data_IF_962218860460
#
_entry.id   IF_962218860460
#
_cell.length_a   1.000
_cell.length_b   1.000
_cell.length_c   1.000
_cell.angle_alpha   90.00
_cell.angle_beta   90.00
_cell.angle_gamma   90.00
#
_symmetry.space_group_name_H-M   'P 1'
#
loop_
_entity.id
_entity.type
_entity.pdbx_description
1 polymer ?
#
# COMPACT_ATOMS: atom_id res chain seq x y z
N UNK A 1 0.29 -2.04 23.86
CA UNK A 1 0.65 -2.37 22.77
C UNK A 1 0.93 -3.75 22.00
N UNK A 2 0.69 -4.36 22.81
CA UNK A 2 0.06 -5.96 21.90
C UNK A 2 -0.63 -6.01 20.93
N UNK A 3 -2.19 -5.11 21.65
CA UNK A 3 -3.55 -4.93 20.45
C UNK A 3 -2.55 -3.73 19.43
N UNK A 4 -1.76 -2.98 19.62
CA UNK A 4 -1.65 -1.95 18.44
C UNK A 4 -0.87 -2.33 17.52
N UNK A 5 0.45 -3.40 18.03
CA UNK A 5 1.37 -4.13 17.42
C UNK A 5 0.39 -4.78 16.16
N UNK A 6 -0.45 -5.77 16.76
CA UNK A 6 -1.61 -6.25 16.00
C UNK A 6 -2.15 -5.22 14.89
N UNK A 7 -2.87 -4.53 15.29
CA UNK A 7 -3.59 -3.41 14.10
C UNK A 7 -2.16 -3.11 13.24
N UNK A 8 -1.28 -2.84 13.08
CA UNK A 8 0.16 -2.69 12.53
C UNK A 8 0.16 -3.51 12.04
N UNK A 9 0.31 -4.81 11.87
CA UNK A 9 0.04 -6.14 11.04
C UNK A 9 -0.90 -5.98 10.55
N UNK A 10 -2.26 -5.85 10.72
CA UNK A 10 -3.74 -6.22 9.79
C UNK A 10 -3.43 -5.25 8.86
N UNK A 11 -3.13 -3.78 8.98
CA UNK A 11 -3.14 -2.34 7.76
C UNK A 11 -1.80 -3.01 7.19
N UNK A 12 -0.79 -3.45 7.46
CA UNK A 12 0.46 -4.30 6.51
C UNK A 12 -0.54 -5.43 5.63
N UNK A 13 -1.06 -6.73 6.26
CA UNK A 13 -2.01 -7.31 5.68
C UNK A 13 -2.78 -6.60 4.69
N UNK A 14 -3.62 -6.01 4.61
CA UNK A 14 -4.22 -5.27 3.98
C UNK A 14 -3.65 -4.49 2.73
N UNK A 15 -2.98 -3.79 3.01
CA UNK A 15 -2.20 -3.39 2.01
C UNK A 15 -1.63 -4.75 0.92
N UNK A 16 -0.94 -5.62 1.47
CA UNK A 16 0.03 -6.94 0.81
C UNK A 16 -1.24 -7.51 0.31
N UNK A 17 -2.44 -7.61 0.43
CA UNK A 17 -3.58 -7.99 0.06
C UNK A 17 -4.10 -7.29 -0.98
N UNK A 18 -4.14 -6.32 -1.41
CA UNK A 18 -4.82 -5.14 -1.99
C UNK A 18 -3.65 -5.49 -3.09
N UNK A 19 -2.54 -5.34 -2.99
CA UNK A 19 -1.65 -5.55 -3.79
C UNK A 19 -1.26 -7.06 -4.82
N UNK A 20 -1.63 -7.81 -3.98
CA UNK A 20 -1.54 -9.65 -4.04
C UNK A 20 -2.74 -9.19 -5.31
N UNK A 21 -4.23 -8.86 -5.16
CA UNK A 21 -5.13 -9.20 -5.96
C UNK A 21 -4.93 -8.22 -7.08
N UNK A 22 -4.05 -7.02 -6.98
CA UNK A 22 -3.99 -6.63 -8.07
C UNK A 22 -2.82 -6.91 -9.10
N UNK A 23 -1.93 -7.72 -8.21
CA UNK A 23 -1.22 -8.39 -9.35
C UNK A 23 -1.73 -9.80 -9.84
N UNK A 24 -2.24 -10.60 -9.79
CA UNK A 24 -3.26 -11.70 -9.93
C UNK A 24 -4.27 -11.44 -11.13
N UNK A 25 -4.45 -10.09 -11.20
CA UNK A 25 -5.30 -9.72 -12.64
C UNK A 25 -6.56 -10.03 -11.86
N UNK A 26 -7.73 -8.62 -12.08
CA UNK A 26 -8.79 -8.56 -11.95
C UNK A 26 -9.85 -9.38 -13.38
N UNK A 27 -9.30 -10.63 -13.64
CA UNK A 27 -10.52 -11.53 -14.58
C UNK A 27 -11.44 -11.70 -14.55
N UNK A 28 -11.80 -11.22 -12.93
CA UNK A 28 -13.25 -11.75 -12.23
C UNK A 28 -13.93 -10.61 -11.73
N UNK A 29 -15.39 -10.39 -11.38
CA UNK A 29 -15.73 -9.50 -10.60
C UNK A 29 -15.70 -9.72 -9.32
N UNK A 30 -15.30 -10.64 -8.56
CA UNK A 30 -14.10 -10.62 -7.50
C UNK A 30 -13.25 -9.94 -7.27
N UNK A 31 -12.41 -10.30 -8.48
CA UNK A 31 -11.21 -9.61 -8.35
C UNK A 31 -10.92 -7.76 -8.21
N UNK A 32 -12.14 -7.55 -9.21
CA UNK A 32 -11.59 -6.30 -9.72
C UNK A 32 -12.58 -5.72 -8.20
N UNK A 33 -13.33 -6.44 -7.32
CA UNK A 33 -14.13 -5.84 -6.67
C UNK A 33 -13.14 -5.74 -4.97
N UNK A 34 -12.03 -6.92 -5.24
CA UNK A 34 -11.11 -6.47 -4.45
C UNK A 34 -9.90 -5.55 -4.48
N UNK A 35 -9.54 -5.23 -5.91
CA UNK A 35 -8.24 -4.32 -5.82
C UNK A 35 -7.73 -3.59 -5.57
N UNK A 36 -9.22 -2.43 -4.59
CA UNK A 36 -8.54 -1.73 -4.17
C UNK A 36 -9.44 -1.13 -2.72
N UNK A 37 -10.40 -1.48 -2.34
CA UNK A 37 -10.95 -1.20 -0.78
C UNK A 37 -10.05 -1.72 0.16
N UNK A 38 -9.65 -3.09 0.80
CA UNK A 38 -8.43 -3.40 1.41
C UNK A 38 -7.65 -2.62 1.73
N UNK A 39 -6.80 -1.82 0.75
CA UNK A 39 -5.82 -0.42 1.15
C UNK A 39 -6.82 0.71 1.55
N UNK A 40 -7.89 0.70 0.86
CA UNK A 40 -8.57 1.86 1.20
C UNK A 40 -8.71 1.87 2.94
N UNK A 41 -9.29 0.56 3.08
CA UNK A 41 -9.70 0.43 4.91
C UNK A 41 -8.28 0.24 5.82
N UNK A 42 -7.31 -0.07 5.38
CA UNK A 42 -6.00 -0.08 6.10
C UNK A 42 -5.91 1.54 6.28
N UNK A 43 -5.68 2.39 5.43
CA UNK A 43 -5.16 4.39 5.72
C UNK A 43 -6.66 4.66 6.26
N UNK A 44 -7.52 4.04 6.61
CA UNK A 44 -8.80 4.19 7.30
C UNK A 44 -8.89 4.09 8.56
N UNK A 45 -8.07 2.65 9.19
CA UNK A 45 -7.67 1.91 10.28
C UNK A 45 -6.69 2.82 10.69
N UNK A 46 -5.61 3.34 9.65
CA UNK A 46 -4.53 4.37 10.33
C UNK A 46 -4.65 5.13 11.01
N UNK A 47 -5.88 6.20 10.18
CA UNK A 47 -6.07 7.69 10.00
C UNK A 47 -7.06 7.51 11.55
N UNK A 48 -7.86 6.65 12.14
CA UNK A 48 -8.55 6.33 12.98
C UNK A 48 -8.03 6.00 14.26
N UNK A 49 -6.78 5.24 13.98
CA UNK A 49 -6.05 5.00 15.04
C UNK A 49 -4.96 5.46 16.16
N UNK A 50 -5.05 6.23 14.81
CA UNK A 50 -3.67 7.28 14.79
C UNK A 50 -3.20 8.18 16.00
N UNK A 51 -4.07 8.47 16.80
CA UNK A 51 -4.10 8.85 17.95
C UNK A 51 -3.54 7.92 19.41
N UNK A 52 -4.00 6.74 19.10
CA UNK A 52 -3.57 5.55 19.26
C UNK A 52 -2.23 5.58 19.57
N UNK A 53 -1.74 5.44 18.73
CA UNK A 53 -0.07 4.97 19.29
C UNK A 53 1.09 6.33 19.33
N UNK A 54 0.33 7.45 18.97
CA UNK A 54 1.16 8.88 19.41
C UNK A 54 2.26 8.50 20.49
N UNK A 55 3.13 8.79 20.28
CA UNK A 55 4.68 9.13 21.05
C UNK A 55 5.25 7.59 21.22
N UNK A 56 4.55 7.06 20.87
CA UNK A 56 5.15 5.41 20.34
C UNK A 56 5.96 5.01 18.98
N UNK A 57 6.86 4.20 19.00
CA UNK A 57 7.53 4.25 18.27
C UNK A 57 6.90 3.10 17.08
N UNK A 58 5.77 2.61 17.14
CA UNK A 58 4.42 2.41 16.08
C UNK A 58 4.10 3.52 15.28
N UNK A 59 3.96 4.70 15.82
CA UNK A 59 3.63 6.14 14.93
C UNK A 59 4.71 6.27 13.75
N UNK A 60 5.87 5.53 13.66
CA UNK A 60 6.47 5.51 12.75
C UNK A 60 5.43 4.60 11.16
N UNK A 61 5.38 4.00 11.59
CA UNK A 61 4.93 2.29 11.03
C UNK A 61 3.40 3.22 10.15
N UNK A 62 2.99 3.71 11.23
CA UNK A 62 1.65 4.38 10.58
C UNK A 62 1.67 5.79 9.77
N UNK A 63 2.51 6.67 10.20
CA UNK A 63 3.21 6.97 9.05
C UNK A 63 4.01 6.79 8.10
N UNK A 64 4.33 5.57 8.25
CA UNK A 64 4.79 4.53 7.20
C UNK A 64 3.79 4.42 5.88
N UNK A 65 3.10 3.49 6.48
CA UNK A 65 1.67 2.66 6.12
C UNK A 65 0.82 3.86 5.21
N UNK A 66 0.79 4.96 5.86
CA UNK A 66 -0.03 6.47 5.39
C UNK A 66 0.79 7.08 3.97
N UNK A 67 1.85 7.25 4.18
CA UNK A 67 2.64 7.31 2.85
C UNK A 67 2.66 6.62 2.02
N UNK A 68 2.76 5.03 2.44
CA UNK A 68 2.32 3.77 1.05
C UNK A 68 1.56 4.00 0.14
N UNK A 69 0.29 4.53 1.23
CA UNK A 69 -1.01 4.60 0.44
C UNK A 69 -1.14 5.51 -0.36
N UNK A 70 -0.56 6.59 -0.21
CA UNK A 70 -0.67 8.27 -1.09
C UNK A 70 0.12 8.52 -2.18
N UNK A 71 1.62 7.73 -2.02
CA UNK A 71 2.39 7.46 -3.10
C UNK A 71 1.85 6.37 -3.89
N UNK A 72 1.34 5.08 -3.74
CA UNK A 72 0.58 4.35 -4.70
C UNK A 72 -0.69 4.91 -5.11
N UNK A 73 -1.23 5.85 -4.54
CA UNK A 73 -2.71 6.67 -5.33
C UNK A 73 -1.75 7.22 -6.48
N UNK A 74 -0.74 8.27 -6.13
CA UNK A 74 -0.16 8.73 -7.07
C UNK A 74 0.68 8.38 -8.27
N UNK A 75 1.28 6.93 -8.06
CA UNK A 75 1.70 6.38 -8.96
C UNK A 75 0.40 5.89 -9.47
N UNK A 76 -0.79 5.32 -9.46
CA UNK A 76 -1.79 4.86 -10.14
C UNK A 76 -2.03 5.87 -10.86
N UNK A 77 -2.13 6.99 -10.34
CA UNK A 77 -2.92 8.64 -11.53
C UNK A 77 -2.11 8.77 -12.17
N UNK A 78 -0.57 9.13 -12.41
CA UNK A 78 0.41 9.14 -12.91
C UNK A 78 0.63 8.14 -14.00
N UNK A 79 0.32 6.79 -13.94
CA UNK A 79 0.23 5.96 -14.95
C UNK A 79 -1.29 5.75 -15.81
N UNK A 80 -2.22 6.45 -15.03
CA UNK A 80 -3.74 6.70 -15.96
C UNK A 80 -3.35 7.87 -17.16
N UNK A 81 -2.86 8.75 -16.34
CA UNK A 81 -2.12 10.40 -17.29
C UNK A 81 -1.13 10.07 -18.34
N UNK A 82 -0.09 8.95 -18.16
CA UNK A 82 0.94 8.50 -19.14
C UNK A 82 0.12 8.03 -20.64
N UNK A 83 -1.32 6.85 -20.23
CA UNK A 83 -2.24 6.27 -21.20
C UNK A 83 -2.39 7.64 -21.65
N UNK A 84 -3.23 8.54 -21.26
CA UNK A 84 -4.44 9.85 -21.67
C UNK A 84 -3.35 10.40 -22.47
N UNK A 85 -1.98 10.41 -21.67
CA UNK A 85 -1.40 11.81 -22.89
C UNK A 85 -0.62 10.98 -23.83
N UNK A 86 -0.71 9.49 -24.32
CA UNK A 86 -0.15 8.76 -25.34
C UNK A 86 -0.93 8.73 -26.16
N UNK A 87 -2.55 9.14 -25.86
CA UNK A 87 -3.48 8.56 -26.48
C UNK A 87 -3.72 7.19 -27.20
N UNK A 88 -3.21 6.60 -25.52
CA UNK A 88 -3.63 5.28 -25.68
C UNK A 88 -2.68 4.08 -25.60
N UNK A 89 -1.64 4.66 -26.80
CA UNK A 89 0.19 4.02 -27.37
C UNK A 89 0.31 3.65 -25.74
N UNK A 90 0.69 4.40 -24.86
CA UNK A 90 1.41 3.70 -23.67
C UNK A 90 0.70 2.50 -22.88
N UNK A 91 -0.31 1.61 -23.32
CA UNK A 91 -1.09 0.36 -22.85
C UNK A 91 0.40 -0.04 -23.40
N UNK A 92 1.14 -0.47 -24.71
CA UNK A 92 1.28 -0.95 -25.21
C UNK A 92 3.20 -1.07 -24.15
N UNK A 93 3.77 -0.26 -23.67
CA UNK A 93 4.71 -0.15 -22.65
C UNK A 93 4.23 -0.06 -21.36
N UNK A 94 2.81 -0.04 -20.85
CA UNK A 94 2.47 -0.12 -19.20
C UNK A 94 3.15 -1.30 -18.80
N UNK A 95 3.52 -2.88 -19.16
CA UNK A 95 4.05 -3.78 -18.13
C UNK A 95 5.15 -3.13 -17.33
N UNK A 96 6.16 -1.86 -17.75
CA UNK A 96 7.50 -1.53 -17.50
C UNK A 96 6.94 -0.21 -15.73
N UNK A 97 5.72 0.67 -16.20
CA UNK A 97 5.91 1.38 -15.35
C UNK A 97 5.12 0.86 -13.51
N UNK A 98 4.54 -0.62 -14.40
CA UNK A 98 3.40 -1.17 -13.92
C UNK A 98 3.86 -1.97 -12.73
N UNK A 99 5.31 -3.05 -13.42
CA UNK A 99 6.00 -3.66 -12.81
C UNK A 99 7.34 -3.09 -11.74
N UNK A 100 7.45 -1.83 -11.80
CA UNK A 100 8.75 -0.87 -10.93
C UNK A 100 7.50 -0.53 -9.79
N UNK A 101 6.20 -0.17 -10.03
CA UNK A 101 5.44 0.48 -8.99
C UNK A 101 5.22 -0.79 -7.79
N UNK A 102 4.69 -1.71 -8.67
CA UNK A 102 4.97 -2.93 -7.80
C UNK A 102 5.98 -3.37 -7.34
N UNK A 103 6.88 -3.41 -7.58
CA UNK A 103 8.30 -3.78 -7.26
C UNK A 103 8.59 -3.40 -6.25
N UNK A 104 8.27 -1.76 -6.19
CA UNK A 104 8.27 -0.62 -5.11
C UNK A 104 7.08 -0.79 -3.98
N UNK A 105 5.85 -1.34 -4.14
CA UNK A 105 5.28 -1.43 -3.19
C UNK A 105 5.36 -2.99 -2.45
N UNK A 106 6.13 -3.84 -3.20
CA UNK A 106 6.49 -4.70 -2.46
C UNK A 106 7.73 -4.91 -1.52
N UNK A 107 8.45 -3.69 -1.79
CA UNK A 107 9.68 -3.55 -0.94
C UNK A 107 9.02 -3.16 0.07
N UNK A 108 8.05 -1.66 -0.22
CA UNK A 108 7.76 -0.38 0.96
C UNK A 108 6.92 -1.69 2.26
N UNK A 109 6.19 -2.52 2.09
CA UNK A 109 5.36 -3.65 3.12
C UNK A 109 6.17 -4.80 3.57
N UNK A 110 7.13 -5.14 2.47
CA UNK A 110 8.09 -6.15 3.42
C UNK A 110 9.03 -5.42 4.07
N UNK A 111 9.93 -4.73 3.79
CA UNK A 111 10.55 -3.71 4.81
C UNK A 111 10.22 -2.95 5.73
N UNK A 112 8.75 -2.46 5.58
CA UNK A 112 7.63 -2.56 7.09
C UNK A 112 7.57 -3.34 7.76
N UNK A 113 6.98 -4.36 7.01
CA UNK A 113 6.99 -5.79 8.21
C UNK A 113 8.35 -6.37 8.78
N UNK A 114 8.97 -6.28 8.06
CA UNK A 114 10.49 -6.70 8.75
C UNK A 114 11.14 -6.10 10.26
N UNK A 115 10.94 -4.30 9.61
CA UNK A 115 11.27 -3.42 10.95
C UNK A 115 9.78 -3.64 11.71
N UNK A 116 8.92 -3.87 11.80
CA UNK A 116 7.95 -4.04 12.78
C UNK A 116 8.07 -5.45 13.68
N UNK A 117 8.13 -6.71 12.76
CA UNK A 117 8.77 -7.89 13.30
C UNK A 117 9.90 -7.64 14.54
N UNK A 118 10.94 -7.01 14.28
CA UNK A 118 12.13 -6.39 15.02
C UNK A 118 11.50 -5.54 15.87
N UNK A 119 10.31 -4.83 16.23
CA UNK A 119 9.92 -4.20 16.84
C UNK A 119 11.08 -2.64 16.61
N UNK A 120 11.42 -2.26 15.78
CA UNK A 120 12.23 -1.49 15.65
C UNK A 120 11.53 -0.18 14.66
N UNK A 121 11.86 1.24 15.20
CA UNK A 121 11.01 2.32 14.66
C UNK A 121 11.36 2.47 13.31
N UNK A 122 10.28 2.60 12.01
CA UNK A 122 10.34 2.88 11.11
C UNK A 122 11.52 4.47 10.61
N UNK A 123 12.08 4.75 9.89
CA UNK A 123 12.77 5.65 9.62
C UNK A 123 11.83 7.06 9.26
N UNK A 124 12.54 8.27 9.80
CA UNK A 124 11.71 9.07 10.10
C UNK A 124 11.20 9.70 8.43
#
# INVERSE_FOLDING_TARGET
MGSLITWTKVVYALHAFSLLTGIIGTATVVGAFLTGWPSILAVMLNYIKRSDVRGTWLESHFRWQIRTFWFGLLWIALCGIFIIATFGIGLLFMWLPISLVGLWFVYRIVRGWITLSDSRPMYL
#
